data_IF_064400875248
#
_entry.id   IF_064400875248
#
_cell.length_a   1.000
_cell.length_b   1.000
_cell.length_c   1.000
_cell.angle_alpha   90.00
_cell.angle_beta   90.00
_cell.angle_gamma   90.00
#
_symmetry.space_group_name_H-M   'P 1'
#
loop_
_entity.id
_entity.type
_entity.pdbx_description
1 polymer ?
#
# COMPACT_ATOMS: atom_id res chain seq x y z
N UNK A 1 13.20 -6.53 31.51
CA UNK A 1 14.42 -6.81 31.98
C UNK A 1 14.72 -8.40 30.75
N UNK A 2 14.80 -8.22 29.33
CA UNK A 2 15.05 -9.57 28.80
C UNK A 2 16.08 -9.84 29.06
N UNK A 3 16.42 -11.02 29.14
CA UNK A 3 17.23 -11.84 30.00
C UNK A 3 18.25 -12.71 28.08
N UNK A 4 18.92 -11.99 27.20
CA UNK A 4 19.52 -12.12 26.22
C UNK A 4 21.10 -12.71 27.14
N UNK A 5 20.40 -14.06 27.15
CA UNK A 5 21.78 -15.20 27.54
C UNK A 5 22.87 -14.89 25.82
N UNK A 6 24.26 -14.42 26.12
CA UNK A 6 25.13 -14.23 25.15
C UNK A 6 25.19 -15.70 24.28
N UNK A 7 25.11 -15.90 23.03
CA UNK A 7 25.40 -16.61 21.71
C UNK A 7 26.74 -17.19 22.05
N UNK A 8 26.68 -18.55 21.66
CA UNK A 8 28.39 -19.26 22.15
C UNK A 8 28.86 -18.56 20.88
N UNK A 9 29.95 -18.04 20.84
CA UNK A 9 30.97 -17.54 19.77
C UNK A 9 30.73 -18.71 18.11
N UNK A 10 30.41 -20.13 17.92
CA UNK A 10 30.03 -21.14 17.47
C UNK A 10 28.28 -20.29 16.42
N UNK A 11 27.47 -20.25 17.40
CA UNK A 11 26.53 -19.82 17.35
C UNK A 11 26.15 -18.28 16.42
N UNK A 12 26.78 -18.21 16.85
CA UNK A 12 27.34 -16.78 16.36
C UNK A 12 27.45 -16.69 15.01
N UNK A 13 28.58 -17.57 14.54
CA UNK A 13 29.24 -17.52 13.08
C UNK A 13 27.82 -18.53 12.71
N UNK A 14 27.36 -19.53 13.36
CA UNK A 14 26.53 -19.98 12.35
C UNK A 14 24.96 -19.17 11.87
N UNK A 15 25.09 -17.92 12.64
CA UNK A 15 23.69 -17.53 12.04
C UNK A 15 24.43 -15.75 11.48
N UNK A 16 25.48 -15.64 11.27
CA UNK A 16 25.99 -14.70 10.70
C UNK A 16 26.20 -15.22 8.57
N UNK A 17 26.45 -16.78 9.07
CA UNK A 17 26.32 -17.57 8.00
C UNK A 17 25.31 -18.05 7.21
N UNK A 18 24.73 -17.82 7.64
CA UNK A 18 22.84 -17.88 7.39
C UNK A 18 22.50 -16.77 7.02
N UNK A 19 22.54 -15.66 7.74
CA UNK A 19 22.40 -14.43 7.42
C UNK A 19 23.02 -14.21 5.53
N UNK A 20 24.21 -14.28 5.30
CA UNK A 20 24.59 -14.19 4.50
C UNK A 20 24.05 -15.31 3.41
N UNK A 21 24.16 -16.43 3.46
CA UNK A 21 23.09 -17.22 2.46
C UNK A 21 21.35 -16.32 2.16
N UNK A 22 20.99 -16.08 2.52
CA UNK A 22 19.76 -15.56 2.45
C UNK A 22 19.67 -14.05 2.15
N UNK A 23 21.21 -13.88 2.37
CA UNK A 23 21.15 -12.25 1.55
C UNK A 23 21.29 -12.58 0.11
N UNK A 24 22.65 -13.21 -0.22
CA UNK A 24 22.53 -13.90 -1.44
C UNK A 24 21.42 -14.47 -2.24
N UNK A 25 20.77 -15.37 -1.40
CA UNK A 25 19.63 -16.08 -2.46
C UNK A 25 18.52 -14.99 -2.78
N UNK A 26 18.26 -13.79 -1.97
CA UNK A 26 17.13 -12.90 -1.95
C UNK A 26 18.11 -12.00 -2.90
N UNK A 27 18.99 -11.82 -2.74
CA UNK A 27 19.91 -10.68 -4.44
C UNK A 27 19.63 -11.42 -5.49
N UNK A 28 19.80 -12.75 -5.55
CA UNK A 28 19.33 -13.59 -6.71
C UNK A 28 18.02 -13.35 -7.33
N UNK A 29 17.09 -13.46 -6.82
CA UNK A 29 15.67 -13.75 -7.09
C UNK A 29 15.44 -12.23 -7.39
N UNK A 30 15.93 -11.18 -6.83
CA UNK A 30 15.85 -9.80 -7.15
C UNK A 30 16.20 -9.62 -8.99
N UNK A 31 17.66 -10.09 -8.62
CA UNK A 31 17.97 -9.67 -10.04
C UNK A 31 17.52 -10.80 -11.13
N UNK A 32 16.69 -11.67 -10.79
CA UNK A 32 16.25 -12.78 -12.48
C UNK A 32 14.72 -12.22 -11.82
N UNK A 33 14.17 -11.99 -11.67
CA UNK A 33 12.45 -11.64 -11.22
C UNK A 33 12.54 -9.87 -11.06
N UNK A 34 13.36 -9.34 -10.85
CA UNK A 34 13.14 -7.82 -10.27
C UNK A 34 13.04 -7.45 -9.31
N UNK A 35 13.47 -6.24 -8.45
CA UNK A 35 13.53 -6.07 -7.07
C UNK A 35 12.30 -5.79 -6.25
N UNK A 36 11.08 -6.20 -7.00
CA UNK A 36 9.85 -6.36 -6.10
C UNK A 36 9.55 -7.71 -5.89
N UNK A 37 10.01 -8.42 -6.47
CA UNK A 37 9.65 -9.88 -6.32
C UNK A 37 9.81 -11.05 -5.49
N UNK A 38 10.49 -10.44 -4.23
CA UNK A 38 10.52 -10.97 -2.89
C UNK A 38 10.95 -9.70 -1.93
N UNK A 39 10.36 -9.53 -0.94
CA UNK A 39 10.78 -8.45 0.37
C UNK A 39 10.31 -9.45 1.85
N UNK A 40 11.28 -8.81 2.76
CA UNK A 40 11.38 -9.37 4.21
C UNK A 40 9.80 -8.57 4.02
N UNK A 41 9.43 -9.85 5.23
CA UNK A 41 8.21 -8.73 6.59
C UNK A 41 8.71 -7.96 6.98
N UNK A 42 8.48 -6.77 7.47
CA UNK A 42 8.53 -5.68 8.26
C UNK A 42 9.81 -4.73 7.63
N UNK A 43 9.76 -5.14 6.64
CA UNK A 43 10.76 -3.95 5.57
C UNK A 43 9.62 -3.07 5.05
N UNK A 44 9.85 -1.63 5.66
CA UNK A 44 9.29 -0.85 5.27
C UNK A 44 9.59 -0.29 3.55
N UNK A 45 9.50 -1.10 2.61
CA UNK A 45 9.13 -0.40 1.22
C UNK A 45 7.64 0.13 1.06
N UNK A 46 8.47 1.74 0.81
CA UNK A 46 7.58 2.74 0.09
C UNK A 46 7.20 2.44 -1.29
N UNK A 47 6.10 1.55 -1.21
CA UNK A 47 5.63 1.55 -2.48
C UNK A 47 5.05 2.89 -3.00
N UNK A 48 5.29 3.67 -3.66
CA UNK A 48 4.90 4.84 -4.31
C UNK A 48 3.74 4.25 -5.20
N UNK A 49 2.80 4.42 -4.87
CA UNK A 49 1.55 4.39 -5.20
C UNK A 49 0.78 5.24 -6.41
N UNK A 50 0.68 5.40 -7.06
CA UNK A 50 -0.08 6.82 -8.47
C UNK A 50 -1.21 6.66 -7.45
N UNK A 51 -2.22 7.75 -7.02
CA UNK A 51 -3.24 8.06 -6.51
C UNK A 51 -4.10 8.99 -7.18
N UNK A 52 -5.75 9.09 -6.97
CA UNK A 52 -6.31 10.22 -7.35
C UNK A 52 -7.02 10.78 -5.79
N UNK A 53 -6.16 11.99 -5.61
CA UNK A 53 -6.29 12.28 -4.33
C UNK A 53 -7.70 12.46 -4.13
N UNK A 54 -8.75 12.56 -2.81
CA UNK A 54 -10.34 12.66 -2.72
C UNK A 54 -10.70 13.86 -2.36
N UNK A 55 -9.61 14.95 -2.12
CA UNK A 55 -9.77 16.15 -1.93
C UNK A 55 -9.81 16.71 -0.74
N UNK A 56 -10.03 15.99 0.82
CA UNK A 56 -9.89 15.95 1.68
C UNK A 56 -8.90 15.36 2.53
N UNK A 57 -7.46 16.38 3.09
CA UNK A 57 -6.53 16.26 3.60
C UNK A 57 -6.78 14.59 4.55
N UNK A 58 -7.71 14.23 5.96
CA UNK A 58 -7.98 13.67 6.58
C UNK A 58 -8.11 12.44 5.82
N UNK A 59 -9.24 12.33 4.77
CA UNK A 59 -9.17 11.04 3.98
C UNK A 59 -8.20 10.22 3.32
N UNK A 60 -7.39 11.63 2.46
CA UNK A 60 -6.18 10.60 1.99
C UNK A 60 -5.23 10.60 2.80
N UNK A 61 -5.12 11.02 4.32
CA UNK A 61 -4.40 10.93 5.20
C UNK A 61 -4.29 9.21 6.03
N UNK A 62 -6.24 8.87 5.74
CA UNK A 62 -6.79 7.85 6.63
C UNK A 62 -6.29 6.65 5.75
N UNK A 63 -6.40 7.09 4.56
CA UNK A 63 -5.89 5.67 3.48
C UNK A 63 -4.38 5.69 3.31
N UNK A 64 -3.51 6.08 4.32
CA UNK A 64 -2.54 5.78 4.22
C UNK A 64 -1.53 6.24 3.08
N UNK A 65 -1.92 6.30 1.64
CA UNK A 65 -1.36 6.29 0.43
C UNK A 65 -1.54 7.67 -0.13
N UNK A 66 -2.27 8.41 0.24
CA UNK A 66 -3.13 10.02 0.11
C UNK A 66 -3.67 9.78 -0.95
N UNK A 67 -4.71 8.98 -1.19
CA UNK A 67 -5.88 9.06 -1.94
C UNK A 67 -6.26 7.73 -2.23
N UNK A 68 -6.71 8.07 -3.60
CA UNK A 68 -7.50 6.26 -3.66
C UNK A 68 -6.67 5.68 -5.22
N UNK A 69 -5.82 4.47 -4.69
CA UNK A 69 -5.09 3.82 -5.56
C UNK A 69 -5.94 3.68 -6.81
N UNK A 70 -4.68 4.32 -8.33
CA UNK A 70 -5.15 4.12 -9.41
C UNK A 70 -4.70 2.65 -9.74
N UNK A 71 -5.55 2.31 -10.75
CA UNK A 71 -5.93 0.96 -11.47
C UNK A 71 -6.10 0.08 -10.62
N UNK A 72 -7.21 0.60 -9.26
CA UNK A 72 -7.53 -0.43 -8.33
C UNK A 72 -9.44 -0.12 -8.30
N UNK A 73 -10.13 -1.47 -8.35
CA UNK A 73 -11.17 -1.20 -7.45
C UNK A 73 -11.46 -1.03 -6.20
N UNK A 74 -12.22 -0.04 -6.17
CA UNK A 74 -12.21 0.93 -5.01
C UNK A 74 -13.97 0.75 -4.18
N UNK A 75 -14.07 0.21 -3.12
CA UNK A 75 -15.49 0.27 -2.78
C UNK A 75 -16.15 0.39 -1.61
N UNK A 76 -16.94 1.67 -2.07
CA UNK A 76 -17.34 2.56 -0.55
C UNK A 76 -18.78 1.91 0.06
N UNK A 77 -18.90 1.77 1.14
CA UNK A 77 -20.05 1.17 1.88
C UNK A 77 -20.13 2.03 3.01
N UNK A 78 -21.17 1.98 3.24
CA UNK A 78 -21.79 2.98 4.78
C UNK A 78 -23.67 3.05 4.54
N UNK A 79 -23.74 3.53 6.06
CA UNK A 79 -25.31 3.62 5.66
C UNK A 79 -25.65 4.84 4.94
N UNK A 80 -27.13 5.14 4.70
CA UNK A 80 -27.78 6.08 3.90
C UNK A 80 -27.88 7.40 4.10
N UNK A 81 -27.21 8.47 3.40
CA UNK A 81 -27.21 10.12 3.46
C UNK A 81 -25.43 9.78 4.39
N UNK A 82 -24.54 9.27 4.69
CA UNK A 82 -23.01 8.94 4.86
C UNK A 82 -22.14 10.04 3.87
N UNK A 83 -22.45 10.28 3.06
CA UNK A 83 -21.77 11.05 1.93
C UNK A 83 -20.70 10.30 1.23
N UNK A 84 -21.16 9.06 0.04
CA UNK A 84 -20.88 8.20 -0.42
C UNK A 84 -20.46 8.52 -1.66
N UNK A 85 -21.54 9.15 -2.28
CA UNK A 85 -21.65 9.82 -3.18
C UNK A 85 -21.22 11.52 -3.26
N UNK A 86 -21.10 11.72 -2.59
CA UNK A 86 -20.22 12.81 -2.03
C UNK A 86 -18.81 13.14 -2.59
N UNK A 87 -18.34 11.75 -1.37
CA UNK A 87 -16.83 11.32 -1.51
C UNK A 87 -16.46 10.77 -2.80
N UNK A 88 -17.08 10.25 -3.93
CA UNK A 88 -16.89 9.93 -5.01
C UNK A 88 -16.59 10.89 -6.01
N UNK A 89 -18.21 11.67 -6.00
CA UNK A 89 -17.69 13.52 -6.75
C UNK A 89 -16.84 14.12 -6.58
N UNK A 90 -15.82 14.13 -5.31
CA UNK A 90 -14.68 14.73 -5.14
C UNK A 90 -13.98 14.21 -5.45
N UNK A 91 -13.67 13.08 -5.66
CA UNK A 91 -12.37 12.10 -6.09
C UNK A 91 -12.83 12.38 -8.18
N UNK A 92 -13.69 12.31 -8.26
CA UNK A 92 -13.85 12.41 -9.61
C UNK A 92 -13.39 14.30 -10.32
N UNK A 93 -13.33 14.62 -9.63
CA UNK A 93 -13.17 16.32 -9.82
C UNK A 93 -11.63 16.40 -9.48
N UNK A 94 -11.30 15.79 -8.66
CA UNK A 94 -9.36 15.36 -8.68
C UNK A 94 -9.30 14.97 -9.68
N UNK A 95 -9.18 14.20 -10.31
CA UNK A 95 -9.11 13.09 -11.01
C UNK A 95 -9.16 14.21 -12.55
N UNK A 96 -10.22 14.96 -13.15
CA UNK A 96 -10.44 15.80 -13.82
C UNK A 96 -9.46 17.09 -14.10
N UNK A 97 -9.26 17.62 -12.82
CA UNK A 97 -8.16 18.71 -12.57
C UNK A 97 -7.18 18.18 -12.66
N UNK A 98 -6.54 16.59 -12.86
CA UNK A 98 -5.51 16.12 -13.23
C UNK A 98 -5.08 15.81 -14.88
N UNK A 99 -6.50 16.63 -15.44
CA UNK A 99 -6.34 15.81 -16.91
C UNK A 99 -7.07 14.93 -16.78
N UNK A 100 -7.65 13.90 -15.86
CA UNK A 100 -8.00 12.90 -16.05
C UNK A 100 -9.77 13.08 -16.87
N UNK A 101 -10.09 11.75 -17.42
CA UNK A 101 -11.33 11.40 -18.10
C UNK A 101 -11.95 10.57 -17.18
N UNK A 102 -13.21 10.78 -16.56
CA UNK A 102 -14.04 10.61 -15.51
C UNK A 102 -15.96 10.01 -16.10
N UNK A 103 -16.18 8.98 -15.88
CA UNK A 103 -17.35 8.65 -15.85
C UNK A 103 -17.85 8.31 -14.91
N UNK A 104 -19.61 8.73 -14.35
CA UNK A 104 -20.08 8.83 -13.27
C UNK A 104 -21.36 7.62 -13.84
N UNK A 105 -21.76 6.53 -13.01
CA UNK A 105 -22.99 6.27 -13.58
C UNK A 105 -23.65 6.12 -12.07
N UNK A 106 -24.97 6.00 -12.36
CA UNK A 106 -25.91 5.98 -11.31
C UNK A 106 -27.07 5.37 -11.16
N UNK A 107 -27.53 4.67 -9.98
CA UNK A 107 -28.62 4.22 -10.32
C UNK A 107 -29.67 4.46 -9.13
N UNK A 108 -31.16 4.66 -9.29
CA UNK A 108 -31.42 4.94 -8.22
C UNK A 108 -32.71 3.88 -7.68
N UNK A 109 -32.48 3.65 -6.94
CA UNK A 109 -33.99 2.29 -6.38
C UNK A 109 -34.55 3.47 -6.14
N UNK A 110 -35.73 3.54 -6.35
CA UNK A 110 -37.22 3.53 -5.94
C UNK A 110 -37.83 2.26 -5.41
N UNK A 111 -37.77 2.64 -3.60
CA UNK A 111 -38.53 1.58 -2.74
C UNK A 111 -40.20 2.28 -2.94
#
# INVERSE_FOLDING_TARGET
>A
MSNETPLSPEAEKLAAARKRNLDLALSQIQKDFGENAIMRLGDNVKMEVDVIPTGNLLIDRALGVGGFARGRIVEIYGPESSGKTTLTLTAIAQAQKSGGLAAFILSLIHI
#
